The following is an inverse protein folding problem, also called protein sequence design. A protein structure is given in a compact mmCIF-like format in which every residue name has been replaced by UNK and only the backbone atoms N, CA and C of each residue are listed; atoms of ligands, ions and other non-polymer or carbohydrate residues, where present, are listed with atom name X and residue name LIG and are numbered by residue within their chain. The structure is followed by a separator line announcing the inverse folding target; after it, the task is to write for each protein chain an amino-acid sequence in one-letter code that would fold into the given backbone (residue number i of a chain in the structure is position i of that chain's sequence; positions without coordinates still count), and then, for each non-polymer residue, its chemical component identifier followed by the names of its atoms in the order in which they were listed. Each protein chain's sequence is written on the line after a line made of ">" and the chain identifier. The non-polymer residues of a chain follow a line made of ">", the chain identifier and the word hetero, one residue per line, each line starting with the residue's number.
data_IF_766360681499
#
_entry.id   IF_766360681499
#
_cell.length_a   1.000
_cell.length_b   1.000
_cell.length_c   1.000
_cell.angle_alpha   90.00
_cell.angle_beta   90.00
_cell.angle_gamma   90.00
#
_symmetry.space_group_name_H-M   'P 1'
#
loop_
_entity.id
_entity.type
_entity.pdbx_description
1 polymer ?
#
# COMPACT_ATOMS: atom_id res chain seq x y z
N UNK A 1 8.40 74.95 -35.39
CA UNK A 1 7.46 74.69 -36.42
C UNK A 1 7.61 73.03 -36.00
N UNK A 2 6.51 72.92 -35.50
CA UNK A 2 6.36 71.62 -34.87
C UNK A 2 6.40 70.98 -33.43
N UNK A 3 5.83 71.08 -32.54
CA UNK A 3 5.72 70.14 -31.58
C UNK A 3 4.71 69.54 -31.78
N UNK A 4 4.39 68.68 -30.62
CA UNK A 4 3.22 67.08 -30.51
C UNK A 4 3.47 65.93 -30.76
N UNK A 5 3.37 64.77 -30.45
CA UNK A 5 2.95 64.60 -28.81
C UNK A 5 3.06 63.12 -28.46
N UNK A 6 3.56 62.96 -27.01
CA UNK A 6 3.65 61.54 -26.48
C UNK A 6 2.27 60.75 -26.56
N UNK A 7 1.64 59.54 -27.24
CA UNK A 7 1.09 58.66 -26.42
C UNK A 7 1.91 57.34 -25.93
N UNK A 8 1.48 57.28 -24.89
CA UNK A 8 1.96 55.97 -24.28
C UNK A 8 0.87 55.01 -24.67
N UNK A 9 1.72 53.50 -25.03
CA UNK A 9 0.75 52.75 -25.31
C UNK A 9 0.82 51.83 -23.76
N UNK A 10 -0.53 51.50 -23.56
CA UNK A 10 -0.58 50.80 -22.27
C UNK A 10 -0.35 48.83 -22.64
N UNK A 11 0.74 48.46 -22.74
CA UNK A 11 0.83 47.12 -22.52
C UNK A 11 0.14 46.56 -21.40
N UNK A 12 -0.92 46.00 -21.96
CA UNK A 12 -1.96 45.12 -20.66
C UNK A 12 -1.05 43.71 -21.04
N UNK A 13 -0.71 43.42 -19.40
CA UNK A 13 -0.16 42.27 -19.37
C UNK A 13 -1.25 41.11 -18.66
N UNK A 14 -1.28 40.49 -19.95
CA UNK A 14 -2.40 39.11 -19.66
C UNK A 14 -1.56 38.38 -18.48
N UNK A 15 -2.32 38.21 -17.54
CA UNK A 15 -2.31 37.41 -16.55
C UNK A 15 -2.71 35.81 -17.37
N UNK A 16 -1.99 34.72 -17.50
CA UNK A 16 -1.86 33.61 -17.76
C UNK A 16 -2.74 33.09 -16.51
N UNK A 17 -4.01 32.93 -16.40
CA UNK A 17 -4.80 31.78 -15.58
C UNK A 17 -4.18 30.37 -15.58
N UNK A 18 -3.47 30.18 -14.38
CA UNK A 18 -2.70 29.19 -14.12
C UNK A 18 -3.83 28.31 -13.27
N UNK A 19 -4.50 26.82 -14.29
CA UNK A 19 -5.80 26.39 -13.42
C UNK A 19 -4.74 25.40 -12.64
N UNK A 20 -4.57 25.82 -11.62
CA UNK A 20 -3.85 24.65 -10.64
C UNK A 20 -5.23 23.57 -10.29
N UNK A 21 -4.59 22.54 -11.16
CA UNK A 21 -5.16 21.06 -10.71
C UNK A 21 -5.27 20.52 -9.67
N UNK A 22 -5.97 20.10 -8.53
CA UNK A 22 -5.97 19.39 -7.15
C UNK A 22 -5.17 17.79 -7.68
N UNK A 23 -4.61 17.79 -6.65
CA UNK A 23 -3.57 16.61 -6.27
C UNK A 23 -4.77 15.51 -7.23
N UNK A 24 -5.44 15.21 -6.09
CA UNK A 24 -6.63 14.20 -6.44
C UNK A 24 -6.60 13.75 -8.10
N UNK A 25 -6.58 14.68 -8.95
CA UNK A 25 -6.68 14.53 -10.47
C UNK A 25 -5.62 13.91 -10.98
N UNK A 26 -4.52 13.63 -10.05
CA UNK A 26 -3.09 13.17 -10.83
C UNK A 26 -3.23 11.48 -10.14
N UNK A 27 -4.71 10.69 -9.08
CA UNK A 27 -4.34 9.89 -8.39
C UNK A 27 -5.41 9.03 -8.88
N UNK A 28 -5.19 7.78 -9.77
CA UNK A 28 -5.72 6.47 -10.41
C UNK A 28 -6.75 5.78 -9.54
N UNK A 29 -7.66 6.51 -8.78
CA UNK A 29 -8.51 5.67 -7.84
C UNK A 29 -9.64 4.10 -8.44
N UNK A 30 -9.79 4.10 -10.31
CA UNK A 30 -10.44 2.99 -10.78
C UNK A 30 -10.03 1.51 -9.89
N UNK A 31 -10.13 1.22 -8.96
CA UNK A 31 -9.87 -0.02 -8.34
C UNK A 31 -10.81 -1.18 -9.13
N UNK A 32 -10.38 -2.23 -9.37
CA UNK A 32 -11.02 -3.40 -9.95
C UNK A 32 -10.84 -4.29 -8.66
N UNK A 33 -12.32 -4.93 -8.20
CA UNK A 33 -12.07 -5.98 -7.37
C UNK A 33 -11.40 -7.32 -8.40
N UNK A 34 -10.65 -7.92 -8.19
CA UNK A 34 -9.49 -8.78 -8.50
C UNK A 34 -9.64 -9.88 -7.87
N UNK A 35 -10.17 -10.91 -8.35
CA UNK A 35 -9.53 -12.60 -7.71
C UNK A 35 -8.50 -13.06 -7.92
N UNK A 36 -8.14 -13.48 -6.65
CA UNK A 36 -6.44 -14.30 -6.91
C UNK A 36 -6.64 -15.83 -6.14
N UNK A 37 -6.08 -16.65 -6.80
CA UNK A 37 -6.02 -18.07 -6.18
C UNK A 37 -4.80 -18.54 -5.84
N UNK A 38 -4.62 -19.03 -4.72
CA UNK A 38 -3.31 -19.68 -4.00
C UNK A 38 -3.82 -20.94 -3.34
N UNK A 39 -3.69 -22.09 -4.49
CA UNK A 39 -4.07 -23.17 -3.64
C UNK A 39 -5.36 -23.44 -3.84
N UNK A 40 -6.12 -23.87 -2.73
CA UNK A 40 -7.22 -23.57 -2.12
C UNK A 40 -7.93 -22.31 -1.39
N UNK A 41 -6.73 -21.56 -1.54
CA UNK A 41 -7.25 -20.50 -0.74
C UNK A 41 -7.83 -19.08 -2.35
N UNK A 42 -9.04 -18.74 -2.15
CA UNK A 42 -9.22 -17.51 -2.93
C UNK A 42 -9.42 -16.71 -2.25
N UNK A 43 -8.63 -15.26 -2.76
CA UNK A 43 -8.77 -13.92 -2.18
C UNK A 43 -9.43 -13.06 -3.24
N UNK A 44 -10.19 -12.20 -2.62
CA UNK A 44 -11.09 -10.62 -3.65
C UNK A 44 -10.03 -9.89 -2.67
N UNK A 45 -9.55 -8.50 -3.73
CA UNK A 45 -9.45 -7.15 -2.86
C UNK A 45 -9.36 -6.47 -4.22
N UNK A 46 -9.29 -4.77 -3.98
CA UNK A 46 -9.70 -4.07 -4.91
C UNK A 46 -7.91 -3.51 -5.51
N UNK A 47 -7.74 -3.84 -6.43
CA UNK A 47 -6.18 -3.29 -6.97
C UNK A 47 -6.28 -2.33 -8.56
N UNK A 48 -5.49 -1.64 -8.84
CA UNK A 48 -5.17 -1.01 -10.07
C UNK A 48 -4.73 -1.96 -10.77
N UNK A 49 -4.96 -2.34 -12.02
CA UNK A 49 -4.58 -3.25 -13.16
C UNK A 49 -3.31 -3.06 -14.35
N UNK A 50 -2.90 -1.17 -14.17
CA UNK A 50 -2.66 -1.09 -14.48
C UNK A 50 -1.40 0.07 -14.43
N UNK A 51 -0.19 0.26 -13.39
CA UNK A 51 0.80 0.98 -12.81
C UNK A 51 -0.15 2.64 -13.49
N UNK A 52 0.18 3.31 -12.27
CA UNK A 52 0.53 4.99 -12.25
C UNK A 52 1.45 5.19 -12.84
N UNK A 53 1.62 6.32 -13.37
CA UNK A 53 2.76 6.79 -13.67
C UNK A 53 4.06 7.72 -12.91
N UNK A 54 2.85 8.15 -11.66
CA UNK A 54 3.66 7.82 -10.64
C UNK A 54 3.95 6.95 -9.57
N UNK A 55 4.96 7.11 -9.13
CA UNK A 55 6.14 5.85 -8.41
C UNK A 55 6.02 5.83 -7.22
N UNK A 56 5.35 6.34 -6.55
CA UNK A 56 5.50 6.20 -4.89
C UNK A 56 3.65 5.48 -5.30
N UNK A 57 3.16 5.23 -5.82
CA UNK A 57 1.54 4.47 -6.18
C UNK A 57 1.82 3.42 -6.75
N UNK A 58 2.93 3.22 -7.01
CA UNK A 58 3.05 1.11 -7.04
C UNK A 58 2.36 0.32 -6.21
N UNK A 59 2.35 0.90 -5.04
CA UNK A 59 1.84 0.14 -3.77
C UNK A 59 -0.23 -0.24 -3.89
N UNK A 60 -0.05 -0.12 -5.25
CA UNK A 60 -1.75 0.39 -5.56
C UNK A 60 -2.19 -1.52 -6.68
N UNK A 61 -1.03 -1.72 -6.85
CA UNK A 61 -0.80 -3.03 -7.90
C UNK A 61 -0.49 -4.12 -6.61
N UNK A 62 -0.97 -5.30 -7.62
CA UNK A 62 -0.39 -6.93 -6.89
C UNK A 62 1.06 -7.08 -7.81
N UNK A 63 1.76 -7.26 -7.25
CA UNK A 63 3.40 -7.25 -7.86
C UNK A 63 3.66 -9.14 -7.74
N UNK A 64 4.61 -9.45 -9.08
CA UNK A 64 4.42 -11.03 -9.25
C UNK A 64 5.39 -11.68 -7.78
N UNK A 65 6.08 -10.70 -7.31
CA UNK A 65 7.01 -11.28 -5.99
C UNK A 65 5.70 -11.73 -5.40
N UNK A 66 4.89 -10.55 -5.14
CA UNK A 66 3.59 -11.16 -3.76
C UNK A 66 2.85 -12.67 -4.18
N UNK A 67 2.29 -12.57 -5.59
CA UNK A 67 2.30 -13.68 -6.05
C UNK A 67 2.93 -15.19 -5.88
N UNK A 68 4.71 -14.98 -5.73
CA UNK A 68 5.43 -16.02 -5.20
C UNK A 68 5.24 -16.65 -4.02
N UNK A 69 5.29 -15.07 -3.34
CA UNK A 69 5.04 -15.27 -1.53
C UNK A 69 3.94 -16.07 -1.06
N UNK A 70 2.84 -15.91 -1.96
CA UNK A 70 1.22 -16.41 -1.41
C UNK A 70 1.23 -17.83 -2.43
N UNK A 71 1.98 -18.16 -3.21
CA UNK A 71 1.99 -19.45 -4.18
C UNK A 71 2.85 -20.71 -2.73
N UNK A 72 3.91 -19.81 -2.13
CA UNK A 72 4.37 -20.70 -1.02
C UNK A 72 4.00 -20.98 0.42
N UNK A 73 3.61 -20.01 0.73
CA UNK A 73 2.80 -19.54 1.71
C UNK A 73 1.26 -20.63 1.54
N UNK A 74 0.74 -20.18 0.47
CA UNK A 74 -0.58 -21.28 0.54
C UNK A 74 -0.41 -23.09 0.56
N UNK A 75 1.17 -23.24 0.03
CA UNK A 75 1.73 -24.58 0.52
C UNK A 75 2.23 -25.01 1.72
N UNK A 76 2.37 -23.76 2.66
CA UNK A 76 2.62 -24.33 3.54
C UNK A 76 1.93 -23.51 4.75
N UNK A 77 0.70 -23.36 4.82
CA UNK A 77 -0.08 -23.05 6.21
C UNK A 77 -0.27 -23.37 7.31
N UNK A 78 0.38 -24.48 7.71
CA UNK A 78 0.82 -24.88 8.94
C UNK A 78 2.13 -24.14 9.69
N UNK A 79 2.47 -23.82 8.84
CA UNK A 79 3.81 -22.50 8.85
C UNK A 79 3.24 -21.11 10.31
N UNK A 80 1.98 -21.14 9.43
CA UNK A 80 1.07 -19.77 9.89
C UNK A 80 0.21 -19.61 10.97
N UNK A 81 -0.07 -21.16 11.11
CA UNK A 81 -1.10 -21.46 12.08
C UNK A 81 -1.28 -20.93 13.64
N UNK A 82 -2.08 -20.02 14.09
CA UNK A 82 -2.05 -19.36 15.02
C UNK A 82 -0.68 -18.50 15.43
N UNK A 83 0.18 -18.51 14.44
CA UNK A 83 0.89 -17.08 14.32
C UNK A 83 0.57 -15.48 14.44
N UNK A 84 1.26 -14.83 14.90
CA UNK A 84 1.44 -13.40 14.41
C UNK A 84 2.26 -13.34 13.24
N UNK A 85 1.65 -12.18 12.70
CA UNK A 85 2.73 -11.46 11.26
C UNK A 85 2.73 -10.20 11.01
N UNK A 86 3.67 -9.26 10.53
CA UNK A 86 3.60 -8.41 10.60
C UNK A 86 4.32 -8.01 9.17
N UNK A 87 3.44 -7.73 8.03
CA UNK A 87 4.11 -6.99 6.35
C UNK A 87 4.68 -5.74 6.16
N UNK A 88 5.72 -6.05 5.82
CA UNK A 88 6.36 -4.66 5.46
C UNK A 88 6.17 -4.05 3.86
N UNK A 89 5.30 -3.16 3.62
CA UNK A 89 5.41 -2.56 2.37
C UNK A 89 4.28 -3.80 1.55
N UNK A 90 3.21 -3.64 2.45
CA UNK A 90 2.04 -4.68 2.09
C UNK A 90 1.19 -4.19 0.25
N UNK A 91 1.16 -2.67 0.45
CA UNK A 91 0.59 -2.40 -0.68
C UNK A 91 -1.10 -2.84 -0.75
N UNK A 92 -2.02 -3.31 -1.59
CA UNK A 92 -3.12 -3.52 -1.45
C UNK A 92 -3.63 -4.54 -0.60
N UNK A 93 -2.34 -5.35 -0.02
CA UNK A 93 -2.09 -6.10 1.08
C UNK A 93 -2.63 -7.61 0.48
N UNK A 94 -2.53 -8.18 -0.57
CA UNK A 94 -2.71 -9.64 -0.83
C UNK A 94 -2.07 -10.57 0.11
N UNK A 95 -1.35 -10.37 0.62
CA UNK A 95 -0.29 -11.47 1.19
C UNK A 95 -0.50 -11.42 2.65
N UNK A 96 -0.92 -10.30 3.25
CA UNK A 96 -1.50 -9.84 4.56
C UNK A 96 -3.07 -10.79 4.96
N UNK A 97 -3.78 -10.50 3.64
CA UNK A 97 -4.91 -10.87 3.66
C UNK A 97 -5.29 -12.37 3.83
N UNK A 98 -4.20 -13.16 2.68
CA UNK A 98 -3.64 -14.58 2.57
C UNK A 98 -3.47 -15.38 4.11
N UNK A 99 -2.32 -14.54 4.54
CA UNK A 99 -2.19 -15.05 6.19
C UNK A 99 -3.33 -14.78 7.42
N UNK A 100 -4.22 -13.86 7.25
CA UNK A 100 -4.87 -13.50 8.07
C UNK A 100 -5.90 -14.43 7.98
N UNK A 101 -6.06 -15.72 7.29
CA UNK A 101 -7.11 -17.22 7.60
C UNK A 101 -6.19 -18.05 8.40
N UNK A 102 -4.97 -18.02 8.51
CA UNK A 102 -4.10 -19.14 9.34
C UNK A 102 -3.50 -18.73 10.76
N UNK A 103 -3.29 -17.23 10.62
CA UNK A 103 -2.52 -16.49 11.86
C UNK A 103 -3.86 -15.83 12.72
N UNK A 104 -3.38 -15.41 14.04
CA UNK A 104 -4.18 -15.16 14.64
C UNK A 104 -4.26 -13.47 14.48
N UNK A 105 -3.44 -13.06 14.34
CA UNK A 105 -3.11 -11.41 13.65
C UNK A 105 -2.14 -11.18 12.57
N UNK A 106 -2.37 -10.26 12.07
CA UNK A 106 -1.87 -9.60 11.08
C UNK A 106 -1.23 -8.11 10.84
N UNK A 107 -0.68 -7.94 10.79
CA UNK A 107 -0.55 -6.30 10.87
C UNK A 107 0.85 -6.02 9.38
N UNK A 108 -0.40 -4.90 8.76
CA UNK A 108 -0.03 -4.73 7.37
C UNK A 108 0.31 -3.44 7.08
N UNK A 109 1.82 -3.04 6.73
CA UNK A 109 2.28 -1.75 6.58
C UNK A 109 2.85 -1.24 5.56
N UNK A 110 2.43 0.16 5.06
CA UNK A 110 2.67 0.72 4.07
C UNK A 110 3.47 2.51 4.61
N UNK A 111 4.15 2.60 3.61
CA UNK A 111 4.48 4.73 4.04
C UNK A 111 3.42 5.62 3.33
N UNK A 112 3.00 4.55 2.06
CA UNK A 112 2.19 6.18 1.07
C UNK A 112 0.66 5.91 1.91
N UNK A 113 0.18 7.16 2.26
CA UNK A 113 -1.04 7.40 3.02
C UNK A 113 -2.32 6.54 1.98
N UNK A 114 -1.80 7.19 0.33
CA UNK A 114 -2.91 6.41 -0.39
C UNK A 114 -2.66 4.91 -0.72
N UNK A 115 -2.15 4.25 -0.39
CA UNK A 115 -1.85 2.95 -0.42
C UNK A 115 -2.59 2.58 0.87
N UNK A 116 -1.98 3.06 1.68
CA UNK A 116 -2.90 2.64 3.15
C UNK A 116 -4.32 3.06 2.99
N UNK A 117 -4.94 3.90 2.38
CA UNK A 117 -6.75 3.93 2.46
C UNK A 117 -7.14 3.00 1.91
N UNK A 118 -6.16 2.11 0.19
CA UNK A 118 -6.97 1.57 -0.30
C UNK A 118 -6.83 -0.07 0.36
N UNK A 119 -5.75 -0.33 1.07
CA UNK A 119 -5.50 -1.23 2.17
C UNK A 119 -6.61 -1.40 3.06
N UNK A 120 -6.82 -0.32 4.02
CA UNK A 120 -7.97 -0.29 4.35
C UNK A 120 -9.24 -1.04 4.23
N UNK A 121 -9.04 -0.36 2.59
CA UNK A 121 -10.73 -0.84 2.00
C UNK A 121 -10.56 -2.24 2.13
N UNK A 122 -9.62 -2.66 1.54
CA UNK A 122 -9.42 -4.43 1.66
C UNK A 122 -9.37 -4.89 2.77
N UNK A 123 -9.03 -4.65 3.87
CA UNK A 123 -9.44 -5.05 5.07
C UNK A 123 -10.66 -5.23 5.99
N UNK A 124 -11.83 -3.94 5.04
CA UNK A 124 -12.93 -4.04 5.60
C UNK A 124 -13.89 -5.33 4.55
N UNK A 125 -13.14 -5.20 3.20
CA UNK A 125 -13.80 -6.73 2.35
C UNK A 125 -14.15 -7.80 3.25
N UNK A 126 -12.43 -8.04 3.86
CA UNK A 126 -12.54 -9.29 4.09
C UNK A 126 -13.38 -9.59 6.25
N UNK A 127 -13.69 -8.49 6.41
CA UNK A 127 -13.71 -7.96 7.76
C UNK A 127 -15.46 -8.44 7.96
N UNK A 128 -16.53 -8.22 7.09
CA UNK A 128 -17.63 -8.49 6.61
C UNK A 128 -17.85 -9.66 6.74
N UNK A 129 -18.67 -9.69 7.71
CA UNK A 129 -19.38 -11.34 8.10
C UNK A 129 -19.93 -12.46 7.53
N UNK A 130 -20.47 -11.61 5.96
CA UNK A 130 -21.16 -12.33 5.02
C UNK A 130 -20.31 -13.60 4.11
N UNK A 131 -18.61 -12.94 4.31
CA UNK A 131 -17.68 -14.09 3.32
C UNK A 131 -17.73 -14.98 4.65
N UNK A 132 -18.10 -16.76 4.21
CA UNK A 132 -18.04 -17.82 4.99
C UNK A 132 -16.93 -18.75 5.44
N UNK A 133 -16.44 -17.51 5.81
CA UNK A 133 -14.95 -18.23 6.42
C UNK A 133 -14.60 -17.78 7.52
N UNK A 134 -14.89 -18.24 8.65
CA UNK A 134 -14.81 -17.73 9.95
C UNK A 134 -13.05 -18.07 10.02
N UNK A 135 -12.45 -16.90 10.71
CA UNK A 135 -11.53 -15.89 11.01
C UNK A 135 -10.39 -15.04 10.78
N UNK A 136 -11.45 -13.95 10.59
CA UNK A 136 -10.67 -12.50 10.09
C UNK A 136 -10.30 -11.55 11.70
N UNK A 137 -9.72 -12.62 12.15
CA UNK A 137 -9.64 -12.00 13.94
C UNK A 137 -8.25 -11.39 13.40
N UNK A 138 -7.84 -10.01 13.62
CA UNK A 138 -6.62 -9.78 13.82
C UNK A 138 -5.97 -8.75 12.67
N UNK A 139 -6.73 -8.46 11.77
CA UNK A 139 -5.98 -7.87 10.33
C UNK A 139 -6.31 -6.37 10.78
N UNK A 140 -4.62 -5.58 10.46
CA UNK A 140 -4.87 -4.08 10.93
C UNK A 140 -4.05 -3.78 9.66
N UNK A 141 -4.26 -2.12 9.45
CA UNK A 141 -3.32 -1.46 8.42
C UNK A 141 -2.68 -0.49 9.48
N UNK A 142 -1.65 -0.41 9.08
CA UNK A 142 -0.86 0.79 9.95
C UNK A 142 0.34 1.43 9.16
N UNK A 143 0.85 2.47 9.09
CA UNK A 143 1.47 3.58 8.78
C UNK A 143 2.98 3.23 9.05
N UNK A 144 4.05 2.86 7.99
CA UNK A 144 5.39 2.17 8.43
C UNK A 144 5.86 2.91 7.46
N UNK A 145 6.77 3.93 7.70
CA UNK A 145 8.23 4.70 6.56
C UNK A 145 9.32 3.95 7.37
N UNK A 146 10.06 3.17 6.53
CA UNK A 146 11.32 2.62 6.82
C UNK A 146 12.19 3.42 7.31
N UNK A 147 12.60 2.71 8.36
CA UNK A 147 14.02 4.09 9.22
C UNK A 147 13.12 5.26 10.25
N UNK A 148 11.82 5.28 10.31
CA UNK A 148 11.05 6.27 11.20
C UNK A 148 11.00 5.34 12.64
N UNK A 149 11.84 5.84 13.30
CA UNK A 149 12.31 5.20 14.55
C UNK A 149 10.95 5.03 15.11
N UNK A 150 10.18 6.81 15.26
CA UNK A 150 9.10 6.94 16.04
C UNK A 150 7.89 5.89 15.66
N UNK A 151 7.58 5.83 14.58
CA UNK A 151 6.42 4.87 13.70
C UNK A 151 6.87 3.17 14.36
N UNK A 152 8.45 2.90 14.04
CA UNK A 152 8.72 1.36 14.64
C UNK A 152 8.10 1.40 16.33
N UNK A 153 8.73 2.01 16.85
CA UNK A 153 7.92 2.15 18.11
C UNK A 153 6.60 2.21 18.69
N UNK A 154 6.01 3.21 18.01
CA UNK A 154 4.66 2.63 18.37
C UNK A 154 4.04 1.65 17.76
N UNK A 155 4.37 1.06 16.68
CA UNK A 155 4.07 -0.23 16.45
C UNK A 155 4.75 -1.26 17.31
N UNK A 156 5.78 -1.20 17.85
CA UNK A 156 6.17 -2.09 18.72
C UNK A 156 5.52 -2.17 20.22
N UNK A 157 4.98 -1.12 20.84
CA UNK A 157 3.98 -0.40 21.87
C UNK A 157 3.18 -0.94 21.72
N UNK A 158 2.24 -1.00 20.55
CA UNK A 158 0.92 -1.53 20.44
C UNK A 158 0.73 -2.96 20.21
N UNK A 159 2.21 -3.81 19.66
CA UNK A 159 2.36 -4.68 19.86
C UNK A 159 3.82 -5.77 20.54
N UNK A 160 3.54 -5.14 21.91
CA UNK A 160 4.60 -5.89 22.70
C UNK A 160 5.40 -7.21 22.83
N UNK A 161 3.95 -8.36 22.22
CA UNK A 161 5.06 -9.58 22.06
C UNK A 161 5.27 -10.05 20.92
N UNK A 162 5.99 -8.80 19.86
CA UNK A 162 6.64 -8.61 18.89
C UNK A 162 5.38 -9.83 17.68
N UNK A 163 6.57 -10.24 16.45
CA UNK A 163 6.09 -10.78 15.34
C UNK A 163 6.26 -12.16 15.33
N UNK A 164 5.98 -13.39 15.18
CA UNK A 164 6.28 -14.89 14.35
C UNK A 164 7.21 -14.49 13.26
N UNK A 165 6.61 -13.80 12.40
CA UNK A 165 6.44 -13.88 11.08
C UNK A 165 7.03 -12.11 10.67
N UNK A 166 7.95 -11.96 9.95
CA UNK A 166 8.17 -10.65 9.02
C UNK A 166 7.72 -10.79 7.48
N UNK A 167 6.82 -10.02 6.98
CA UNK A 167 6.56 -10.53 5.79
C UNK A 167 7.60 -9.41 4.68
N UNK A 168 7.64 -9.51 3.18
CA UNK A 168 7.58 -8.78 2.71
C UNK A 168 8.05 -8.99 1.06
N UNK A 169 7.47 -9.03 0.12
CA UNK A 169 7.54 -8.69 -0.78
C UNK A 169 7.72 -7.23 -2.39
N UNK A 170 8.43 -8.25 -3.26
CA UNK A 170 8.44 -7.01 -4.08
C UNK A 170 9.43 -5.24 -3.57
N UNK A 171 9.89 -5.45 -2.19
CA UNK A 171 10.31 -4.35 -1.34
C UNK A 171 11.50 -3.62 -1.66
N UNK A 172 12.26 -4.19 -2.56
CA UNK A 172 13.80 -4.00 -2.33
C UNK A 172 13.88 -3.09 -3.51
N UNK A 173 13.19 -2.67 -4.32
CA UNK A 173 13.35 -1.66 -5.30
C UNK A 173 14.33 -0.14 -5.48
N UNK A 174 14.29 0.23 -4.64
CA UNK A 174 14.76 1.72 -4.30
C UNK A 174 16.12 1.27 -4.17
N UNK A 175 17.05 1.49 -4.50
CA UNK A 175 18.92 1.30 -4.38
C UNK A 175 18.98 2.51 -3.36
N UNK A 176 18.05 3.57 -2.60
CA UNK A 176 18.55 4.61 -1.28
C UNK A 176 18.57 3.77 0.05
N UNK A 177 17.91 2.54 0.16
CA UNK A 177 17.82 2.09 1.49
C UNK A 177 18.24 0.56 2.04
N UNK A 178 19.01 0.94 0.81
CA UNK A 178 20.72 -0.93 1.47
C UNK A 178 20.87 -0.75 2.77
N UNK A 179 20.75 -0.25 3.55
CA UNK A 179 21.50 -0.05 4.92
C UNK A 179 20.46 -1.04 5.80
N UNK A 180 19.06 -0.95 5.83
CA UNK A 180 18.21 -1.43 6.96
C UNK A 180 17.62 -2.35 6.61
N UNK A 181 17.29 -3.11 5.51
CA UNK A 181 16.24 -4.49 5.33
C UNK A 181 17.14 -5.46 5.51
N UNK A 182 17.34 -6.21 6.86
CA UNK A 182 17.89 -7.63 7.25
C UNK A 182 16.60 -8.89 6.52
N UNK A 183 16.85 -9.13 5.59
CA UNK A 183 16.01 -10.68 5.43
C UNK A 183 16.90 -12.10 6.19
N UNK A 184 16.23 -12.43 7.21
CA UNK A 184 16.34 -13.40 8.12
C UNK A 184 15.93 -14.98 6.80
N UNK A 185 17.38 -15.88 6.35
CA UNK A 185 17.02 -16.62 5.31
C UNK A 185 15.98 -17.46 5.13
#
# INVERSE_FOLDING_TARGET
>A
MEERGNQHKHEQEEEEEIVCLDASFFVDDNYQLTKFTFGSQDIQLFCLHSASTDFDLTGQLVWPGAMLLNEYLSKNVNLLQGCTAIELGSGVGITGILCSRFCHKVVMTDHNEEVIKILKKNIELHSCPENITSISHGLVAEKLEWGNTDQINEILQKHPGGFDFILGADIYILYVWIPTVIILN
#
